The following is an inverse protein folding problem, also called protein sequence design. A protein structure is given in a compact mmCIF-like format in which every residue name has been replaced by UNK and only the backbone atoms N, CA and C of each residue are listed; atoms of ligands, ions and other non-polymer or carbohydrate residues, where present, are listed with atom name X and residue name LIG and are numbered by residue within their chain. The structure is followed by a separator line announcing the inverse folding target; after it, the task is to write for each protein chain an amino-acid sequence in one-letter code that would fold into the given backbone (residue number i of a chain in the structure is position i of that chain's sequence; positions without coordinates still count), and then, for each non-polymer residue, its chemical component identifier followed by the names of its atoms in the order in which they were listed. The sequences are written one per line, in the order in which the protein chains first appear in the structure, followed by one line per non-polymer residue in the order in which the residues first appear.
data_IF_201034625357
#
_entry.id   IF_201034625357
#
_cell.length_a   1.000
_cell.length_b   1.000
_cell.length_c   1.000
_cell.angle_alpha   90.00
_cell.angle_beta   90.00
_cell.angle_gamma   90.00
#
_symmetry.space_group_name_H-M   'P 1'
#
loop_
_entity.id
_entity.type
_entity.pdbx_description
1 polymer ?
#
# COMPACT_ATOMS: atom_id res chain seq x y z
N UNK A 1 36.41 -13.83 52.90
CA UNK A 1 36.94 -12.86 52.83
C UNK A 1 35.80 -12.38 51.32
N UNK A 2 34.92 -11.17 51.99
CA UNK A 2 34.84 -10.19 51.54
C UNK A 2 35.15 -9.79 49.49
N UNK A 3 34.00 -9.21 49.12
CA UNK A 3 34.18 -8.12 47.95
C UNK A 3 34.84 -8.68 46.30
N UNK A 4 34.50 -7.98 45.49
CA UNK A 4 33.24 -7.16 44.78
C UNK A 4 32.97 -7.11 43.54
N UNK A 5 31.21 -7.05 43.36
CA UNK A 5 30.40 -6.26 42.98
C UNK A 5 31.05 -5.59 41.58
N UNK A 6 30.83 -6.59 40.30
CA UNK A 6 30.13 -5.21 39.57
C UNK A 6 28.47 -6.21 38.71
N UNK A 7 27.65 -5.76 39.23
CA UNK A 7 26.23 -6.24 38.48
C UNK A 7 25.99 -5.41 37.37
N UNK A 8 26.28 -5.42 36.63
CA UNK A 8 25.29 -4.67 35.38
C UNK A 8 24.14 -5.41 34.85
N UNK A 9 23.03 -4.46 35.04
CA UNK A 9 21.75 -4.59 35.02
C UNK A 9 21.05 -5.00 33.92
N UNK A 10 20.10 -5.94 34.41
CA UNK A 10 19.14 -6.44 33.17
C UNK A 10 18.88 -5.59 32.14
N UNK A 11 19.47 -5.76 30.91
CA UNK A 11 18.02 -4.89 29.65
C UNK A 11 18.28 -5.99 29.36
N UNK A 12 17.38 -7.34 29.23
CA UNK A 12 16.85 -8.08 28.35
C UNK A 12 16.34 -7.59 27.54
N UNK A 13 16.73 -7.63 25.93
CA UNK A 13 16.14 -7.32 24.64
C UNK A 13 14.65 -8.11 24.86
N UNK A 14 13.54 -6.46 25.15
CA UNK A 14 12.19 -7.31 25.12
C UNK A 14 11.24 -6.15 24.73
N UNK A 15 11.24 -5.27 24.30
CA UNK A 15 10.64 -3.87 24.67
C UNK A 15 10.31 -4.09 22.87
N UNK A 16 10.57 -5.01 22.27
CA UNK A 16 10.42 -4.55 20.69
C UNK A 16 9.17 -6.04 19.89
N UNK A 17 8.59 -6.45 21.19
CA UNK A 17 7.35 -7.22 21.11
C UNK A 17 6.34 -7.30 21.18
N UNK A 18 5.90 -5.69 21.62
CA UNK A 18 4.05 -5.29 21.73
C UNK A 18 3.93 -3.87 20.68
N UNK A 19 4.39 -4.25 19.25
CA UNK A 19 3.51 -3.94 18.01
C UNK A 19 2.45 -4.98 18.11
N UNK A 20 1.19 -4.84 17.93
CA UNK A 20 -0.04 -5.74 17.42
C UNK A 20 0.51 -5.97 16.02
N UNK A 21 0.71 -7.65 16.07
CA UNK A 21 0.87 -8.13 14.93
C UNK A 21 -0.47 -8.29 14.29
N UNK A 22 -0.94 -7.35 13.37
CA UNK A 22 -1.73 -7.51 12.65
C UNK A 22 -2.30 -8.43 12.24
N UNK A 23 -3.46 -8.98 12.67
CA UNK A 23 -3.89 -10.51 12.22
C UNK A 23 -3.72 -11.00 10.99
N UNK A 24 -2.30 -12.22 10.84
CA UNK A 24 -1.99 -12.62 9.86
C UNK A 24 -3.32 -12.95 8.87
N UNK A 25 -3.48 -12.46 8.02
CA UNK A 25 -4.38 -12.71 6.88
C UNK A 25 -3.28 -13.75 6.10
N UNK A 26 -3.48 -15.17 5.99
CA UNK A 26 -3.53 -15.88 5.57
C UNK A 26 -3.38 -15.79 3.97
N UNK A 27 -2.28 -15.28 3.44
CA UNK A 27 -2.18 -15.31 1.85
C UNK A 27 -1.49 -13.79 1.47
N UNK A 28 -0.83 -13.87 0.81
CA UNK A 28 -0.47 -12.51 0.19
C UNK A 28 -1.07 -11.16 -0.71
N UNK A 29 -1.34 -10.40 -0.16
CA UNK A 29 -2.07 -8.80 -0.29
C UNK A 29 -1.49 -8.30 -0.99
N UNK A 30 -2.70 -8.34 -2.52
CA UNK A 30 -2.44 -7.64 -3.87
C UNK A 30 -2.73 -6.17 -3.30
N UNK A 31 -1.64 -5.10 -3.43
CA UNK A 31 -2.02 -3.49 -3.54
C UNK A 31 -2.00 -3.15 -4.97
N UNK A 32 -3.15 -2.79 -5.38
CA UNK A 32 -3.16 -1.83 -6.41
C UNK A 32 -2.47 -0.30 -6.45
N UNK A 33 -2.10 0.19 -7.11
CA UNK A 33 -1.48 1.21 -7.14
C UNK A 33 -1.49 2.17 -8.55
N UNK A 34 -2.90 3.48 -8.51
CA UNK A 34 -2.96 3.85 -9.73
C UNK A 34 -2.26 5.35 -9.27
N UNK A 35 -1.13 5.38 -10.50
CA UNK A 35 -0.49 6.39 -10.42
C UNK A 35 -0.67 7.32 -11.84
N UNK A 36 -0.23 8.59 -11.86
CA UNK A 36 0.08 9.41 -13.58
C UNK A 36 1.63 8.74 -13.77
N UNK A 37 1.55 8.69 -15.12
CA UNK A 37 3.10 8.67 -15.41
C UNK A 37 3.87 9.61 -15.38
N UNK A 38 5.23 9.58 -14.65
CA UNK A 38 6.15 10.76 -14.38
C UNK A 38 7.26 10.81 -15.87
N UNK A 39 7.21 10.01 -16.47
CA UNK A 39 8.21 9.87 -17.95
C UNK A 39 9.46 10.34 -17.75
N UNK A 40 10.07 10.74 -18.20
CA UNK A 40 11.73 11.11 -17.80
C UNK A 40 11.69 12.09 -16.67
N UNK A 41 10.61 12.81 -16.27
CA UNK A 41 10.98 13.65 -15.47
C UNK A 41 11.43 12.85 -13.95
N UNK A 42 10.03 11.65 -13.77
CA UNK A 42 10.27 10.53 -12.83
C UNK A 42 11.20 9.69 -12.66
N UNK A 43 11.82 9.04 -13.79
CA UNK A 43 13.29 8.64 -14.02
C UNK A 43 14.17 9.53 -13.82
N UNK A 44 14.46 10.60 -13.90
CA UNK A 44 15.31 11.17 -13.55
C UNK A 44 15.37 12.13 -12.18
N UNK A 45 14.20 11.93 -11.41
CA UNK A 45 14.04 12.79 -10.23
C UNK A 45 13.54 11.55 -8.93
N UNK A 46 14.33 10.80 -8.60
CA UNK A 46 13.47 9.84 -7.62
C UNK A 46 12.86 10.33 -6.12
N UNK A 47 12.81 11.60 -6.30
CA UNK A 47 12.00 12.45 -5.31
C UNK A 47 10.53 12.53 -5.89
N UNK A 48 9.91 12.65 -7.16
CA UNK A 48 9.09 12.88 -7.98
C UNK A 48 7.87 11.32 -7.17
N UNK A 49 7.82 10.75 -5.85
CA UNK A 49 7.51 10.19 -5.10
C UNK A 49 5.92 9.68 -6.23
N UNK A 50 5.25 10.53 -6.66
CA UNK A 50 3.51 10.32 -7.09
C UNK A 50 3.15 9.57 -8.21
N UNK A 51 4.49 9.40 -8.78
CA UNK A 51 4.14 8.88 -10.14
C UNK A 51 4.41 7.23 -10.35
N UNK A 52 4.32 6.66 -11.80
CA UNK A 52 4.66 5.38 -11.79
C UNK A 52 6.40 4.65 -11.54
N UNK A 53 6.82 5.46 -11.81
CA UNK A 53 8.44 5.14 -12.14
C UNK A 53 8.98 5.29 -10.63
N UNK A 54 8.75 5.65 -9.78
CA UNK A 54 8.96 5.78 -8.11
C UNK A 54 8.43 5.45 -7.27
N UNK A 55 6.84 5.26 -7.51
CA UNK A 55 5.37 4.57 -6.93
C UNK A 55 5.60 4.80 -5.60
N UNK A 56 5.57 5.66 -5.29
CA UNK A 56 5.74 6.54 -3.59
C UNK A 56 6.59 5.67 -2.77
N UNK A 57 7.87 5.01 -3.15
CA UNK A 57 8.71 4.81 -2.46
C UNK A 57 8.61 3.02 -2.44
N UNK A 58 7.31 3.29 -2.65
CA UNK A 58 6.75 1.60 -1.76
C UNK A 58 7.79 0.41 -2.22
N UNK A 59 8.14 0.40 -3.20
CA UNK A 59 9.18 -0.80 -3.62
C UNK A 59 10.43 -0.59 -2.70
N UNK A 60 11.10 0.09 -2.52
CA UNK A 60 12.48 -0.03 -1.71
C UNK A 60 11.32 -0.30 -0.45
N UNK A 61 11.09 0.34 -0.08
CA UNK A 61 9.93 0.25 1.70
C UNK A 61 9.55 -1.39 1.73
N UNK A 62 8.95 -2.11 0.83
CA UNK A 62 8.81 -3.82 0.74
C UNK A 62 9.42 -4.47 0.30
N UNK A 63 10.66 -4.36 -0.01
CA UNK A 63 12.26 -5.01 0.09
C UNK A 63 13.20 -4.88 1.11
N UNK A 64 13.09 -3.25 2.19
CA UNK A 64 13.86 -3.13 3.73
C UNK A 64 13.38 -3.96 4.55
N UNK A 65 12.15 -4.13 4.12
CA UNK A 65 11.38 -4.51 5.56
C UNK A 65 10.61 -6.21 5.67
N UNK A 66 11.58 -7.07 4.50
CA UNK A 66 11.44 -7.79 4.01
C UNK A 66 9.59 -8.94 3.83
N UNK A 67 8.87 -7.86 2.94
CA UNK A 67 7.36 -7.76 2.79
C UNK A 67 7.18 -8.54 1.60
N UNK A 68 7.81 -8.88 0.80
CA UNK A 68 7.46 -9.32 -0.57
C UNK A 68 7.00 -10.47 -0.84
N UNK A 69 7.39 -11.70 0.29
CA UNK A 69 6.10 -12.88 0.49
C UNK A 69 4.93 -12.39 1.21
N UNK A 70 4.48 -11.08 1.49
CA UNK A 70 2.94 -10.58 2.11
C UNK A 70 2.65 -9.39 1.12
N UNK A 71 3.30 -9.01 0.47
CA UNK A 71 2.36 -8.06 -0.39
C UNK A 71 2.90 -7.96 -2.09
N UNK A 72 1.94 -7.91 -2.65
CA UNK A 72 2.02 -8.27 -4.02
C UNK A 72 1.73 -6.49 -4.70
N UNK A 73 2.58 -5.41 -5.20
CA UNK A 73 2.75 -4.62 -5.37
C UNK A 73 2.31 -4.49 -7.26
N UNK A 74 0.96 -3.89 -7.55
CA UNK A 74 1.01 -4.01 -8.84
C UNK A 74 0.91 -2.04 -9.44
N UNK A 75 1.54 -1.41 -9.72
CA UNK A 75 1.77 -0.03 -9.99
C UNK A 75 1.30 -0.07 -11.52
N UNK A 76 0.31 1.20 -11.87
CA UNK A 76 0.11 1.12 -12.65
C UNK A 76 -0.80 3.12 -13.44
N UNK A 77 -0.76 3.34 -14.60
CA UNK A 77 -1.55 4.36 -14.80
C UNK A 77 -2.57 4.11 -15.69
N UNK A 78 -2.67 2.86 -16.31
CA UNK A 78 -3.58 2.29 -16.51
C UNK A 78 -5.08 2.15 -16.02
N UNK A 79 -6.30 3.54 -16.20
CA UNK A 79 -7.45 3.08 -15.11
C UNK A 79 -8.35 2.91 -15.77
N UNK A 80 -8.72 3.04 -17.03
CA UNK A 80 -9.83 3.42 -17.80
C UNK A 80 -10.05 2.13 -19.16
N UNK A 81 -11.07 1.84 -19.35
CA UNK A 81 -11.37 0.94 -20.49
C UNK A 81 -11.58 -0.24 -20.01
N UNK A 82 -12.28 -1.09 -20.40
CA UNK A 82 -12.58 -2.97 -20.10
C UNK A 82 -11.38 -3.41 -20.10
N UNK A 83 -10.31 -3.10 -20.56
CA UNK A 83 -8.81 -3.93 -20.66
C UNK A 83 -7.94 -3.53 -19.73
N UNK A 84 -8.44 -2.46 -18.86
CA UNK A 84 -7.30 -1.71 -18.26
C UNK A 84 -6.41 -2.65 -17.30
N UNK A 85 -5.46 -2.25 -16.65
CA UNK A 85 -4.58 -3.19 -15.49
C UNK A 85 -5.55 -2.82 -14.70
N UNK A 86 -6.25 -1.77 -14.12
CA UNK A 86 -7.22 -1.51 -13.31
C UNK A 86 -8.23 -2.62 -12.78
N UNK A 87 -9.21 -2.51 -14.06
CA UNK A 87 -9.84 -3.47 -14.07
C UNK A 87 -9.62 -5.58 -14.16
N UNK A 88 -8.57 -5.30 -14.53
CA UNK A 88 -8.11 -6.61 -14.32
C UNK A 88 -7.51 -6.95 -13.12
N UNK A 89 -6.79 -6.03 -12.73
CA UNK A 89 -5.95 -5.84 -10.81
C UNK A 89 -7.34 -5.72 -10.13
N UNK A 90 -8.29 -4.81 -10.10
CA UNK A 90 -9.15 -4.79 -8.91
C UNK A 90 -9.97 -5.99 -8.06
N UNK A 91 -10.45 -6.81 -8.73
CA UNK A 91 -11.50 -7.89 -8.21
C UNK A 91 -10.11 -8.67 -7.29
N UNK A 92 -8.64 -8.91 -7.36
CA UNK A 92 -8.23 -9.53 -6.49
C UNK A 92 -7.62 -8.33 -5.25
N UNK A 93 -7.56 -7.10 -5.96
CA UNK A 93 -6.50 -6.05 -4.91
C UNK A 93 -7.50 -6.13 -3.74
N UNK A 94 -6.93 -5.78 -2.54
CA UNK A 94 -7.23 -6.16 -0.85
C UNK A 94 -7.29 -4.58 -0.67
N UNK A 95 -6.12 -3.81 -1.17
CA UNK A 95 -5.86 -2.33 -1.12
C UNK A 95 -5.70 -1.72 -2.68
N UNK A 96 -6.16 -0.34 -2.68
CA UNK A 96 -6.09 0.72 -3.89
C UNK A 96 -5.95 1.79 -2.85
N UNK A 97 -4.62 2.09 -3.84
CA UNK A 97 -4.26 3.76 -3.73
C UNK A 97 -4.14 4.73 -4.72
N UNK A 98 -4.75 5.64 -4.40
CA UNK A 98 -4.75 6.33 -5.93
C UNK A 98 -4.75 7.67 -5.48
N UNK A 99 -4.33 9.20 -6.53
CA UNK A 99 -4.70 10.06 -6.05
C UNK A 99 -5.42 10.97 -6.85
N UNK A 100 -5.74 12.04 -6.18
CA UNK A 100 -6.34 13.06 -7.02
C UNK A 100 -6.42 13.82 -8.40
N UNK A 101 -5.13 13.76 -8.84
CA UNK A 101 -4.01 14.12 -9.80
C UNK A 101 -4.47 13.06 -10.99
N UNK A 102 -4.34 12.05 -10.58
CA UNK A 102 -4.86 10.54 -11.46
C UNK A 102 -5.80 9.80 -10.77
N UNK A 103 -6.87 10.23 -10.56
CA UNK A 103 -8.28 9.27 -9.77
C UNK A 103 -8.44 7.77 -10.31
N UNK A 104 -7.91 6.77 -9.26
CA UNK A 104 -9.06 5.33 -9.48
C UNK A 104 -10.26 5.49 -9.20
N UNK A 105 -11.48 6.13 -10.01
CA UNK A 105 -12.57 5.88 -9.74
C UNK A 105 -13.24 4.70 -8.91
N UNK A 106 -13.65 4.61 -8.27
CA UNK A 106 -14.28 3.26 -7.44
C UNK A 106 -15.56 3.65 -6.88
N UNK A 107 -16.44 3.46 -8.40
CA UNK A 107 -18.13 4.09 -8.32
C UNK A 107 -18.40 2.47 -7.82
N UNK A 108 -20.02 2.53 -8.05
CA UNK A 108 -20.63 1.38 -7.49
C UNK A 108 -20.26 -0.17 -7.41
N UNK A 109 -20.02 -0.11 -9.48
CA UNK A 109 -19.58 -1.05 -10.16
C UNK A 109 -18.43 -1.85 -10.15
N UNK A 110 -17.66 -1.00 -9.75
CA UNK A 110 -16.13 -1.07 -9.23
C UNK A 110 -16.42 -1.44 -7.89
N UNK A 111 -16.82 -1.06 -6.77
CA UNK A 111 -16.66 -1.91 -5.43
C UNK A 111 -17.38 -2.79 -5.73
N UNK A 112 -18.39 -3.06 -5.92
CA UNK A 112 -19.16 -4.43 -5.94
C UNK A 112 -18.26 -5.36 -6.37
N UNK A 113 -17.80 -5.29 -7.87
CA UNK A 113 -16.38 -6.21 -8.57
C UNK A 113 -15.35 -6.44 -7.32
N UNK A 114 -14.60 -5.20 -6.48
CA UNK A 114 -13.82 -5.49 -5.90
C UNK A 114 -13.69 -6.30 -4.65
N UNK A 115 -14.12 -7.94 -4.40
CA UNK A 115 -14.37 -8.56 -4.12
C UNK A 115 -13.62 -8.46 -2.55
N UNK A 116 -12.35 -8.43 -3.08
CA UNK A 116 -11.13 -8.75 -1.86
C UNK A 116 -10.76 -7.02 -1.30
N UNK A 117 -11.07 -6.44 -1.61
CA UNK A 117 -11.07 -4.57 -1.05
C UNK A 117 -11.69 -4.68 0.22
N UNK A 118 -10.49 -3.66 0.88
CA UNK A 118 -10.57 -3.74 2.50
C UNK A 118 -10.21 -2.25 2.35
N UNK A 119 -9.19 -1.76 2.08
CA UNK A 119 -8.72 -0.07 1.90
C UNK A 119 -8.46 0.38 0.57
N UNK A 120 -9.08 1.57 0.94
CA UNK A 120 -8.93 2.38 -0.52
C UNK A 120 -7.93 3.84 0.63
N UNK A 121 -6.90 3.83 -0.38
CA UNK A 121 -6.04 5.55 0.35
C UNK A 121 -5.64 6.31 -0.84
N UNK A 122 -6.03 7.46 -0.32
CA UNK A 122 -5.98 8.54 -1.80
C UNK A 122 -4.18 9.00 -0.67
N UNK A 123 -3.31 9.01 -1.86
CA UNK A 123 -1.96 9.91 -1.62
C UNK A 123 -2.15 11.15 -2.00
N UNK A 124 -2.62 11.84 -1.22
CA UNK A 124 -2.77 13.44 -0.93
C UNK A 124 -4.48 13.49 -0.49
N UNK A 125 -5.19 14.50 -0.63
CA UNK A 125 -6.52 14.80 -0.23
C UNK A 125 -7.32 15.31 -0.77
N UNK A 126 -8.64 14.39 -0.34
CA UNK A 126 -9.52 14.48 -1.70
C UNK A 126 -10.13 13.11 -2.09
N UNK A 127 -10.92 12.60 -1.80
CA UNK A 127 -11.47 11.08 -1.68
C UNK A 127 -12.73 10.82 -2.52
N UNK A 128 -13.36 12.38 -3.07
CA UNK A 128 -14.56 12.04 -3.56
C UNK A 128 -14.41 11.40 -5.21
N UNK A 129 -13.22 10.52 -6.09
CA UNK A 129 -13.45 9.78 -6.88
C UNK A 129 -13.78 8.68 -5.94
N UNK A 130 -14.05 8.53 -4.52
CA UNK A 130 -14.28 6.87 -4.02
C UNK A 130 -16.08 7.41 -3.84
N UNK A 131 -17.02 6.80 -4.10
CA UNK A 131 -18.27 6.34 -3.83
C UNK A 131 -17.98 5.80 -2.43
N UNK A 132 -18.54 7.00 -1.23
CA UNK A 132 -18.31 6.34 -0.16
C UNK A 132 -19.32 5.69 0.39
N UNK A 133 -20.51 6.13 -0.10
CA UNK A 133 -21.85 5.55 0.51
C UNK A 133 -21.76 3.64 0.13
N UNK A 134 -21.41 3.48 -0.90
CA UNK A 134 -20.78 2.14 -1.49
C UNK A 134 -20.07 1.41 -1.18
N UNK A 135 -18.84 2.34 -0.49
CA UNK A 135 -17.70 2.01 0.31
C UNK A 135 -18.05 1.36 1.74
N UNK A 136 -19.21 2.22 2.16
CA UNK A 136 -19.60 2.03 3.48
C UNK A 136 -20.46 1.10 4.01
N UNK A 137 -21.27 0.44 2.60
CA UNK A 137 -22.21 -0.75 2.71
C UNK A 137 -21.50 -1.79 2.72
N UNK A 138 -20.45 -2.33 2.07
CA UNK A 138 -19.27 -3.31 2.11
C UNK A 138 -18.57 -3.88 3.22
#
# INVERSE_FOLDING_TARGET
MLSSIVKKGLLSNNLLARIPRYASTSGQQTVLVVLYEGGEAGKRNKNILGCVENALGLPKWIKENNLENRLKLVVTSDKQGENSVVEKTLPEASVVISQPFWPCYLDKTRIDKAKNLKLAITAGVGSDHVNLEAACKR
#
